data_IF_206248865255
#
_entry.id   IF_206248865255
#
_cell.length_a   1.000
_cell.length_b   1.000
_cell.length_c   1.000
_cell.angle_alpha   90.00
_cell.angle_beta   90.00
_cell.angle_gamma   90.00
#
_symmetry.space_group_name_H-M   'P 1'
#
loop_
_entity.id
_entity.type
_entity.pdbx_description
1 polymer ?
#
# COMPACT_ATOMS: atom_id res chain seq x y z
N UNK A 1 79.01 14.67 52.82
CA UNK A 1 77.49 15.54 51.79
C UNK A 1 77.90 13.88 50.81
N UNK A 2 76.03 13.80 51.17
CA UNK A 2 76.04 12.93 50.51
C UNK A 2 75.19 13.53 48.36
N UNK A 3 75.80 12.66 47.93
CA UNK A 3 74.80 12.89 46.80
C UNK A 3 73.60 12.07 46.69
N UNK A 4 72.48 13.14 46.86
CA UNK A 4 71.06 12.61 46.28
C UNK A 4 70.89 12.42 44.79
N UNK A 5 70.91 11.21 44.82
CA UNK A 5 70.53 10.57 43.76
C UNK A 5 68.92 10.54 43.42
N UNK A 6 68.78 11.34 41.71
CA UNK A 6 67.39 11.72 41.26
C UNK A 6 67.02 10.05 41.02
N UNK A 7 65.62 9.93 41.51
CA UNK A 7 64.86 8.90 41.02
C UNK A 7 64.51 9.20 39.62
N UNK A 8 64.38 7.66 39.36
CA UNK A 8 63.94 7.97 37.73
C UNK A 8 62.10 8.34 37.79
N UNK A 9 61.84 9.16 36.77
CA UNK A 9 60.51 10.04 36.89
C UNK A 9 59.50 8.69 36.09
N UNK A 10 58.51 8.50 37.40
CA UNK A 10 57.18 7.43 36.77
C UNK A 10 56.62 8.16 35.53
N UNK A 11 56.71 7.41 34.39
CA UNK A 11 55.75 7.89 33.13
C UNK A 11 54.41 8.03 33.61
N UNK A 12 53.93 9.33 33.35
CA UNK A 12 52.39 10.06 33.45
C UNK A 12 51.36 9.30 32.21
N UNK A 13 50.95 8.43 32.41
CA UNK A 13 49.99 7.73 31.18
C UNK A 13 48.87 8.57 30.62
N UNK A 14 48.75 9.28 31.42
CA UNK A 14 47.09 10.02 31.21
C UNK A 14 47.56 11.02 30.40
N UNK A 15 48.58 12.00 30.52
CA UNK A 15 49.46 12.91 30.05
C UNK A 15 49.90 12.25 28.75
N UNK A 16 50.60 11.42 28.24
CA UNK A 16 50.81 10.40 26.97
C UNK A 16 49.17 10.49 26.32
N UNK A 17 48.25 9.90 26.95
CA UNK A 17 47.17 9.55 26.11
C UNK A 17 46.50 10.48 26.03
N UNK A 18 46.46 11.49 26.87
CA UNK A 18 45.73 12.95 26.32
C UNK A 18 46.63 14.08 25.57
N UNK A 19 48.03 13.48 25.28
CA UNK A 19 48.54 14.08 23.93
C UNK A 19 48.57 13.47 22.45
N UNK A 20 48.82 12.30 22.61
CA UNK A 20 48.11 11.27 21.27
C UNK A 20 46.65 10.76 20.74
N UNK A 21 45.77 11.62 21.54
CA UNK A 21 44.60 11.55 21.69
C UNK A 21 44.76 12.24 20.22
N UNK A 22 43.23 11.50 19.30
CA UNK A 22 42.27 12.46 18.01
C UNK A 22 41.60 13.43 18.28
N UNK A 23 41.49 13.22 19.64
CA UNK A 23 40.46 14.65 20.04
C UNK A 23 41.01 16.13 20.19
N UNK A 24 40.83 16.56 19.52
CA UNK A 24 41.51 18.32 19.42
C UNK A 24 41.90 18.75 20.21
N UNK A 25 41.07 18.87 21.54
CA UNK A 25 41.32 19.84 22.64
C UNK A 25 41.43 18.69 24.00
N UNK A 26 41.89 17.02 23.83
CA UNK A 26 42.93 16.82 25.06
C UNK A 26 44.20 17.38 25.12
N UNK A 27 45.21 17.81 24.32
CA UNK A 27 46.29 18.32 24.52
C UNK A 27 46.44 19.00 25.36
N UNK A 28 45.45 19.87 25.27
CA UNK A 28 45.36 21.09 26.05
C UNK A 28 45.13 21.05 27.91
N UNK A 29 44.79 20.10 27.97
CA UNK A 29 44.41 19.43 29.11
C UNK A 29 45.43 19.24 29.97
N UNK A 30 46.30 18.31 29.37
CA UNK A 30 47.42 17.43 29.68
C UNK A 30 48.86 18.29 29.82
N UNK A 31 48.97 19.49 29.28
CA UNK A 31 49.77 20.80 29.33
C UNK A 31 50.31 20.99 30.48
N UNK A 32 51.37 21.13 30.91
CA UNK A 32 51.86 21.58 32.20
C UNK A 32 51.74 22.98 32.45
N UNK A 33 51.85 23.42 31.04
CA UNK A 33 52.53 25.19 30.98
C UNK A 33 51.66 25.89 31.47
N UNK A 34 49.93 25.43 30.80
CA UNK A 34 48.86 26.30 30.94
C UNK A 34 48.59 26.83 32.26
N UNK A 35 47.92 27.71 32.55
CA UNK A 35 47.10 27.56 33.53
C UNK A 35 46.00 27.31 34.24
N UNK A 36 45.51 27.04 35.65
CA UNK A 36 44.71 25.62 35.51
C UNK A 36 43.64 25.94 35.27
N UNK A 37 42.82 27.27 35.10
CA UNK A 37 41.44 28.03 35.07
C UNK A 37 41.58 27.47 32.90
N UNK A 38 42.37 27.79 32.60
CA UNK A 38 42.61 27.68 30.64
C UNK A 38 42.15 26.04 30.77
N UNK A 39 42.80 25.29 31.55
CA UNK A 39 42.46 23.54 31.27
C UNK A 39 40.94 23.28 31.37
N UNK A 40 40.32 23.75 32.76
CA UNK A 40 38.91 23.36 32.87
C UNK A 40 38.22 23.97 31.82
N UNK A 41 38.46 25.10 31.30
CA UNK A 41 37.56 25.64 29.87
C UNK A 41 37.70 24.45 28.84
N UNK A 42 39.28 24.27 28.14
CA UNK A 42 39.18 23.49 27.68
C UNK A 42 38.45 21.73 27.59
N UNK A 43 38.88 21.33 29.42
CA UNK A 43 37.56 20.35 29.76
C UNK A 43 36.10 20.30 29.57
N UNK A 44 35.58 22.22 29.84
CA UNK A 44 34.15 22.09 29.61
C UNK A 44 33.89 22.16 28.35
N UNK A 45 34.57 23.10 27.11
CA UNK A 45 34.59 22.54 25.94
C UNK A 45 34.37 21.20 25.32
N UNK A 46 35.32 21.01 25.24
CA UNK A 46 35.20 19.28 25.05
C UNK A 46 33.85 18.56 25.50
N UNK A 47 33.84 18.66 26.90
CA UNK A 47 31.99 17.40 27.55
C UNK A 47 31.13 17.99 27.10
N UNK A 48 30.94 19.56 26.38
CA UNK A 48 29.92 20.41 25.96
C UNK A 48 30.09 19.84 23.99
N UNK A 49 30.81 19.68 23.58
CA UNK A 49 31.46 18.94 21.84
C UNK A 49 31.08 17.39 22.00
N UNK A 50 31.40 16.60 22.90
CA UNK A 50 31.13 15.53 22.70
C UNK A 50 29.48 15.11 23.14
N UNK A 51 28.98 16.03 24.34
CA UNK A 51 27.35 16.24 24.35
C UNK A 51 26.10 16.78 23.06
N UNK A 52 26.83 17.46 23.01
CA UNK A 52 26.22 18.41 21.40
C UNK A 52 26.23 17.07 20.48
N UNK A 53 27.74 16.60 20.40
CA UNK A 53 27.98 15.53 18.90
C UNK A 53 26.76 14.05 19.28
N UNK A 54 26.78 13.59 20.82
CA UNK A 54 25.84 12.62 20.63
C UNK A 54 24.76 12.72 21.07
N UNK A 55 24.51 14.10 20.92
CA UNK A 55 22.68 14.63 21.14
C UNK A 55 22.48 14.89 19.56
N UNK A 56 23.17 15.21 18.74
CA UNK A 56 22.94 15.41 17.57
C UNK A 56 22.79 13.96 16.23
N UNK A 57 23.89 13.16 16.82
CA UNK A 57 23.65 11.93 16.22
C UNK A 57 22.59 10.79 16.35
N UNK A 58 21.61 11.44 17.75
CA UNK A 58 20.85 10.43 18.27
C UNK A 58 19.89 10.83 17.54
N UNK A 59 19.08 12.55 17.73
CA UNK A 59 18.21 12.79 17.05
C UNK A 59 18.27 12.27 15.38
N UNK A 60 19.24 12.29 15.31
CA UNK A 60 19.18 11.97 13.50
C UNK A 60 18.88 10.69 13.19
N UNK A 61 19.17 10.21 14.18
CA UNK A 61 19.25 8.46 13.84
C UNK A 61 17.69 8.45 14.76
N UNK A 62 17.10 9.09 15.42
CA UNK A 62 15.66 8.87 15.96
C UNK A 62 14.49 9.52 14.89
N UNK A 63 15.27 10.33 14.05
CA UNK A 63 14.79 10.52 13.04
C UNK A 63 14.54 9.78 11.70
N UNK A 64 15.57 8.88 11.71
CA UNK A 64 15.65 8.00 10.20
C UNK A 64 15.14 7.05 10.43
N UNK A 65 14.98 6.14 11.92
CA UNK A 65 14.20 5.22 12.33
C UNK A 65 12.59 5.14 12.79
N UNK A 66 12.64 6.55 12.92
CA UNK A 66 10.99 6.69 13.22
C UNK A 66 9.90 7.63 12.32
N UNK A 67 10.84 8.44 11.04
CA UNK A 67 10.34 8.93 10.29
C UNK A 67 11.34 8.94 9.08
N UNK A 68 11.03 7.60 8.31
CA UNK A 68 12.25 7.23 7.26
C UNK A 68 11.77 7.95 5.76
N UNK A 69 10.47 8.21 5.83
CA UNK A 69 9.86 9.08 4.22
C UNK A 69 9.47 10.38 4.74
N UNK A 70 9.63 11.40 3.57
CA UNK A 70 9.74 12.34 4.02
C UNK A 70 8.64 12.80 2.15
N UNK A 71 7.68 13.60 2.52
CA UNK A 71 6.95 13.11 1.44
C UNK A 71 7.34 14.73 1.17
N UNK A 72 7.46 15.23 0.08
CA UNK A 72 7.51 16.40 -1.03
C UNK A 72 6.30 16.78 -2.18
N UNK A 73 5.54 17.34 -1.76
CA UNK A 73 4.79 17.73 -2.51
C UNK A 73 4.31 18.81 -3.65
N UNK A 74 5.44 18.29 -5.01
CA UNK A 74 5.76 19.85 -5.84
C UNK A 74 4.17 20.01 -6.99
N UNK A 75 4.06 20.97 -6.49
CA UNK A 75 2.89 22.04 -7.29
C UNK A 75 3.72 21.83 -8.75
N UNK A 76 2.80 20.76 -9.99
CA UNK A 76 3.05 20.78 -11.34
C UNK A 76 2.31 21.62 -11.97
N UNK A 77 2.49 22.94 -11.73
CA UNK A 77 1.49 23.94 -11.92
C UNK A 77 2.01 24.25 -13.91
N UNK A 78 2.73 24.26 -13.85
CA UNK A 78 3.91 23.93 -15.35
C UNK A 78 3.31 22.83 -16.62
N UNK A 79 2.61 21.87 -16.21
CA UNK A 79 1.82 20.53 -16.49
C UNK A 79 1.03 20.80 -17.85
N UNK A 80 0.94 20.83 -19.07
CA UNK A 80 0.24 21.20 -20.01
C UNK A 80 -0.48 20.23 -20.40
N UNK A 81 -0.14 18.53 -19.90
CA UNK A 81 -0.73 17.52 -19.90
C UNK A 81 -0.79 16.57 -18.78
N UNK A 82 -1.85 16.24 -18.66
CA UNK A 82 -2.11 15.20 -17.62
C UNK A 82 -2.61 13.92 -17.63
N UNK A 83 -2.07 12.78 -17.30
CA UNK A 83 -2.46 11.48 -17.71
C UNK A 83 -4.29 11.60 -16.35
N UNK A 84 -5.13 11.04 -17.90
CA UNK A 84 -6.18 10.77 -17.23
C UNK A 84 -6.39 10.01 -15.92
N UNK A 85 -7.53 9.84 -15.10
CA UNK A 85 -7.18 9.18 -13.70
C UNK A 85 -8.15 7.27 -14.32
N UNK A 86 -7.46 6.81 -13.56
CA UNK A 86 -7.50 5.44 -13.63
C UNK A 86 -9.35 5.09 -12.90
N UNK A 87 -9.80 3.95 -13.51
CA UNK A 87 -11.25 3.83 -12.79
C UNK A 87 -11.45 2.45 -12.18
N UNK A 88 -11.47 2.34 -11.39
CA UNK A 88 -11.76 0.63 -10.81
C UNK A 88 -13.36 0.70 -10.36
N UNK A 89 -14.22 -0.31 -11.42
CA UNK A 89 -15.36 -0.52 -10.77
C UNK A 89 -15.68 -1.88 -9.85
N UNK A 90 -16.02 -2.17 -8.97
CA UNK A 90 -16.10 -2.88 -8.13
C UNK A 90 -17.92 -3.45 -8.28
N UNK A 91 -18.52 -4.58 -8.87
CA UNK A 91 -19.59 -4.88 -8.37
C UNK A 91 -19.46 -5.53 -7.19
N UNK A 92 -20.74 -5.40 -5.91
CA UNK A 92 -21.44 -5.85 -5.33
C UNK A 92 -22.56 -6.94 -5.50
N UNK A 93 -22.65 -7.27 -7.08
CA UNK A 93 -23.77 -8.06 -7.63
C UNK A 93 -23.61 -9.34 -7.88
N UNK A 94 -24.47 -10.30 -7.61
CA UNK A 94 -24.38 -12.02 -7.64
C UNK A 94 -25.53 -12.48 -8.59
N UNK A 95 -25.31 -13.42 -9.70
CA UNK A 95 -26.29 -14.28 -10.14
C UNK A 95 -26.85 -15.23 -9.27
N UNK A 96 -27.76 -15.25 -8.55
CA UNK A 96 -28.33 -16.29 -8.00
C UNK A 96 -28.82 -17.32 -8.62
N UNK A 97 -28.71 -16.89 -9.99
CA UNK A 97 -29.72 -18.14 -10.93
C UNK A 97 -28.73 -19.12 -11.37
N UNK A 98 -27.67 -18.79 -11.07
CA UNK A 98 -26.18 -19.74 -11.42
C UNK A 98 -26.05 -19.92 -10.16
N UNK A 99 -26.03 -19.67 -8.83
CA UNK A 99 -25.53 -20.79 -8.17
C UNK A 99 -25.96 -22.03 -8.12
N UNK A 100 -27.56 -22.73 -7.88
CA UNK A 100 -27.67 -24.14 -8.07
C UNK A 100 -26.86 -24.73 -9.18
N UNK A 101 -26.50 -24.22 -10.19
CA UNK A 101 -25.45 -24.98 -11.37
C UNK A 101 -24.19 -25.40 -10.97
N UNK A 102 -23.83 -23.73 -10.12
CA UNK A 102 -22.00 -23.86 -9.72
C UNK A 102 -21.75 -25.07 -8.45
N UNK A 103 -23.18 -24.85 -8.06
CA UNK A 103 -22.90 -26.25 -6.93
C UNK A 103 -23.13 -27.34 -7.36
N UNK A 104 -23.32 -27.56 -8.31
CA UNK A 104 -23.60 -29.13 -9.28
C UNK A 104 -22.19 -29.21 -10.01
N UNK A 105 -21.62 -27.97 -10.37
CA UNK A 105 -21.12 -28.99 -11.35
C UNK A 105 -19.40 -28.68 -10.44
N UNK A 106 -19.49 -28.18 -9.27
CA UNK A 106 -18.71 -28.44 -8.27
C UNK A 106 -18.40 -29.18 -7.38
N UNK A 107 -18.93 -29.81 -6.87
CA UNK A 107 -19.83 -30.41 -5.95
C UNK A 107 -20.35 -31.93 -6.27
N UNK A 108 -21.01 -31.76 -7.64
CA UNK A 108 -22.24 -32.88 -7.81
C UNK A 108 -23.06 -33.12 -7.17
N UNK A 109 -23.56 -31.83 -6.58
CA UNK A 109 -24.79 -32.25 -5.75
C UNK A 109 -26.30 -31.43 -6.48
N UNK A 110 -26.97 -32.22 -6.31
CA UNK A 110 -28.43 -31.72 -6.70
C UNK A 110 -29.24 -30.73 -5.67
N UNK A 111 -29.11 -29.20 -5.59
CA UNK A 111 -29.75 -28.72 -4.54
C UNK A 111 -31.05 -29.01 -4.46
N UNK A 112 -31.89 -29.25 -5.03
CA UNK A 112 -33.50 -30.07 -5.30
C UNK A 112 -33.35 -31.72 -4.12
N UNK A 113 -32.37 -32.16 -3.92
CA UNK A 113 -31.92 -33.26 -2.86
C UNK A 113 -31.42 -33.61 -1.78
N UNK A 114 -30.00 -32.50 -1.56
CA UNK A 114 -29.35 -32.15 -0.59
C UNK A 114 -29.58 -30.85 -0.39
N UNK A 115 -30.99 -30.43 0.65
CA UNK A 115 -30.78 -28.67 1.08
C UNK A 115 -30.44 -28.34 1.91
N UNK A 116 -29.85 -29.31 2.68
CA UNK A 116 -28.57 -28.56 3.63
C UNK A 116 -26.96 -28.46 3.06
N UNK A 117 -26.43 -29.29 2.51
CA UNK A 117 -25.22 -28.95 1.74
C UNK A 117 -25.29 -27.98 0.88
N UNK A 118 -26.22 -27.65 0.02
CA UNK A 118 -26.99 -26.96 -0.72
C UNK A 118 -26.72 -25.88 -0.33
N UNK A 119 -27.30 -25.23 1.00
CA UNK A 119 -27.30 -24.23 1.56
C UNK A 119 -26.05 -23.68 2.30
N UNK A 120 -25.05 -24.87 2.45
CA UNK A 120 -24.30 -24.77 2.93
C UNK A 120 -23.01 -24.24 2.08
N UNK A 121 -22.85 -24.77 0.58
CA UNK A 121 -21.66 -24.24 -0.52
C UNK A 121 -22.50 -22.93 -0.77
N UNK A 122 -23.98 -22.62 -0.93
CA UNK A 122 -23.96 -21.58 -1.18
C UNK A 122 -24.11 -20.00 0.20
N UNK A 123 -23.42 -20.51 1.08
CA UNK A 123 -23.17 -19.29 1.91
C UNK A 123 -21.49 -19.39 1.61
N UNK A 124 -21.03 -20.57 1.39
CA UNK A 124 -19.71 -20.24 0.76
C UNK A 124 -19.29 -19.17 -0.52
N UNK A 125 -20.25 -20.12 -1.30
CA UNK A 125 -20.19 -18.97 -2.71
C UNK A 125 -20.70 -17.69 -2.21
N UNK A 126 -21.38 -17.27 -1.58
CA UNK A 126 -21.40 -15.51 -1.24
C UNK A 126 -20.65 -15.11 -0.60
N UNK A 127 -19.91 -15.82 0.11
CA UNK A 127 -18.69 -15.29 1.02
C UNK A 127 -17.53 -14.89 0.33
N UNK A 128 -17.50 -15.88 -0.63
CA UNK A 128 -16.14 -15.46 -1.43
C UNK A 128 -16.61 -14.13 -2.78
N UNK A 129 -17.77 -14.16 -3.01
CA UNK A 129 -17.94 -13.03 -4.27
C UNK A 129 -18.07 -11.66 -3.14
N UNK A 130 -18.21 -11.66 -1.97
CA UNK A 130 -18.54 -10.22 -1.14
C UNK A 130 -16.93 -10.40 -0.04
N UNK A 131 -16.18 -10.84 -0.31
CA UNK A 131 -14.83 -11.06 -0.04
C UNK A 131 -13.82 -9.63 -0.35
N UNK A 132 -13.71 -9.43 0.98
CA UNK A 132 -13.09 -8.19 1.33
C UNK A 132 -12.08 -8.10 2.30
N UNK A 133 -10.52 -7.67 2.20
CA UNK A 133 -9.95 -7.37 3.43
C UNK A 133 -10.43 -7.37 4.84
N UNK A 134 -11.70 -6.33 5.06
CA UNK A 134 -12.26 -6.43 6.44
C UNK A 134 -13.37 -7.39 6.65
N UNK A 135 -13.49 -8.28 6.00
CA UNK A 135 -14.46 -9.35 5.76
C UNK A 135 -14.09 -11.13 5.61
N UNK A 136 -12.56 -11.24 6.03
CA UNK A 136 -12.07 -12.37 5.96
C UNK A 136 -12.63 -13.42 6.83
N UNK A 137 -13.15 -12.55 7.94
CA UNK A 137 -13.88 -14.03 8.80
C UNK A 137 -14.86 -14.29 8.78
N UNK A 138 -15.52 -13.69 7.43
CA UNK A 138 -16.71 -14.44 6.94
C UNK A 138 -16.27 -16.02 6.21
N UNK A 139 -14.99 -16.37 6.21
CA UNK A 139 -14.77 -17.40 5.93
C UNK A 139 -14.06 -18.72 6.65
N UNK A 140 -14.31 -18.45 8.14
CA UNK A 140 -13.83 -18.76 9.49
C UNK A 140 -14.60 -20.14 9.19
N UNK A 141 -15.79 -20.25 8.93
CA UNK A 141 -17.07 -21.27 9.38
C UNK A 141 -16.72 -22.39 8.08
N UNK A 142 -15.77 -22.26 7.05
CA UNK A 142 -15.26 -23.24 5.96
C UNK A 142 -14.08 -23.75 6.27
N UNK A 143 -13.08 -23.01 7.27
CA UNK A 143 -11.59 -23.39 7.51
C UNK A 143 -11.31 -24.70 7.53
N UNK A 144 -12.31 -25.73 7.61
CA UNK A 144 -11.95 -27.14 7.77
C UNK A 144 -12.49 -28.10 7.32
N UNK A 145 -13.20 -27.37 6.24
CA UNK A 145 -13.61 -28.14 4.83
C UNK A 145 -12.93 -28.68 3.69
N UNK A 146 -12.03 -30.03 3.29
CA UNK A 146 -11.09 -30.19 2.50
C UNK A 146 -11.64 -29.94 1.25
N UNK A 147 -13.34 -30.34 1.34
CA UNK A 147 -13.62 -30.01 -0.15
C UNK A 147 -13.55 -28.73 -1.26
N UNK A 148 -13.09 -27.81 -0.72
CA UNK A 148 -13.23 -26.60 -0.57
C UNK A 148 -11.22 -26.48 -1.41
N UNK A 149 -10.54 -27.15 -0.74
CA UNK A 149 -8.90 -27.25 -1.40
C UNK A 149 -8.75 -26.95 -2.85
N UNK A 150 -9.21 -27.58 -3.74
CA UNK A 150 -8.94 -27.55 -5.36
C UNK A 150 -10.03 -27.26 -6.29
N UNK A 151 -10.64 -26.43 -5.58
CA UNK A 151 -11.79 -25.45 -6.23
C UNK A 151 -11.43 -24.25 -7.32
N UNK A 152 -11.49 -24.23 -8.27
CA UNK A 152 -11.69 -23.10 -9.59
C UNK A 152 -11.96 -21.60 -9.13
N UNK A 153 -11.43 -21.56 -8.13
CA UNK A 153 -12.20 -20.01 -7.23
C UNK A 153 -12.62 -18.79 -8.50
N UNK A 154 -11.49 -18.69 -8.60
CA UNK A 154 -11.67 -17.73 -10.23
C UNK A 154 -12.67 -18.36 -11.18
N UNK A 155 -12.76 -19.36 -11.65
CA UNK A 155 -13.57 -19.65 -12.27
C UNK A 155 -15.43 -19.58 -11.77
N UNK A 156 -15.37 -19.83 -10.28
CA UNK A 156 -16.72 -19.83 -9.99
C UNK A 156 -17.08 -17.81 -9.80
N UNK A 157 -15.71 -16.68 -8.95
CA UNK A 157 -16.02 -15.61 -9.51
C UNK A 157 -16.76 -14.94 -10.52
N UNK A 158 -15.64 -14.91 -11.69
CA UNK A 158 -16.43 -14.69 -13.07
C UNK A 158 -17.51 -15.45 -13.32
N UNK A 159 -17.94 -16.23 -13.44
CA UNK A 159 -19.06 -16.91 -13.25
C UNK A 159 -20.21 -16.28 -12.77
N UNK A 160 -20.08 -15.88 -11.24
CA UNK A 160 -20.83 -15.40 -10.57
C UNK A 160 -21.37 -13.80 -10.95
N UNK A 161 -19.91 -13.16 -11.50
CA UNK A 161 -20.43 -11.63 -11.68
C UNK A 161 -20.46 -11.66 -13.20
N UNK A 162 -20.53 -12.67 -14.20
CA UNK A 162 -20.80 -12.99 -15.86
C UNK A 162 -21.44 -11.93 -16.51
N UNK A 163 -22.91 -11.41 -15.76
CA UNK A 163 -23.54 -10.76 -16.03
C UNK A 163 -22.94 -8.78 -16.30
N UNK A 164 -22.04 -8.71 -15.31
CA UNK A 164 -21.73 -7.42 -15.18
C UNK A 164 -20.48 -7.07 -15.83
N UNK A 165 -19.52 -7.93 -15.15
CA UNK A 165 -17.86 -8.12 -15.81
C UNK A 165 -17.93 -8.85 -17.15
N UNK A 166 -18.80 -8.15 -18.00
CA UNK A 166 -18.55 -8.34 -19.61
C UNK A 166 -16.95 -8.10 -19.96
N UNK A 167 -16.20 -9.39 -20.41
CA UNK A 167 -15.47 -9.14 -21.40
C UNK A 167 -15.77 -8.62 -22.62
N UNK A 168 -16.03 -7.39 -23.01
CA UNK A 168 -15.95 -6.53 -24.46
C UNK A 168 -14.56 -6.97 -25.28
N UNK A 169 -15.13 -7.01 -26.13
CA UNK A 169 -13.48 -6.86 -27.20
C UNK A 169 -13.78 -6.08 -28.25
N UNK A 170 -12.98 -4.54 -28.47
CA UNK A 170 -11.77 -4.80 -27.44
C UNK A 170 -12.04 -4.05 -25.99
N UNK A 171 -11.36 -5.02 -25.19
CA UNK A 171 -11.70 -4.07 -23.66
C UNK A 171 -11.40 -3.02 -23.13
N UNK A 172 -12.56 -2.27 -22.39
CA UNK A 172 -12.59 -0.88 -22.26
C UNK A 172 -11.96 -1.22 -20.57
N UNK A 173 -12.19 -2.27 -20.10
CA UNK A 173 -11.54 -2.72 -18.53
C UNK A 173 -11.18 -3.66 -18.55
N UNK A 174 -10.01 -4.32 -17.63
CA UNK A 174 -9.61 -5.73 -17.64
C UNK A 174 -10.27 -5.87 -15.93
N UNK A 175 -10.40 -7.43 -16.36
CA UNK A 175 -10.62 -7.80 -14.94
C UNK A 175 -9.33 -7.62 -13.82
N UNK A 176 -9.81 -7.28 -12.66
CA UNK A 176 -8.50 -7.39 -11.32
C UNK A 176 -8.84 -7.52 -10.30
N UNK A 177 -8.08 -8.50 -9.53
CA UNK A 177 -8.19 -8.93 -7.92
C UNK A 177 -7.51 -7.61 -7.29
N UNK A 178 -8.39 -6.96 -6.54
CA UNK A 178 -7.92 -6.17 -5.40
C UNK A 178 -8.22 -6.18 -3.73
N UNK A 179 -7.93 -5.47 -2.77
CA UNK A 179 -8.60 -5.65 -1.64
C UNK A 179 -9.87 -5.41 -1.04
N UNK A 180 -11.03 -5.16 -2.40
CA UNK A 180 -12.24 -5.23 -2.38
C UNK A 180 -12.62 -6.30 -2.80
N UNK A 181 -12.19 -7.09 -3.34
CA UNK A 181 -12.40 -8.00 -4.51
C UNK A 181 -12.29 -8.30 -5.67
N UNK A 182 -13.02 -8.99 -6.79
CA UNK A 182 -12.51 -9.12 -8.54
C UNK A 182 -13.82 -7.51 -8.55
N UNK A 183 -12.77 -6.90 -9.53
CA UNK A 183 -13.11 -5.67 -10.20
C UNK A 183 -12.92 -5.63 -11.04
N UNK A 184 -13.21 -4.53 -11.85
CA UNK A 184 -12.81 -4.05 -13.38
C UNK A 184 -11.83 -2.98 -13.79
N UNK A 185 -10.83 -3.10 -14.45
CA UNK A 185 -9.77 -1.25 -14.00
C UNK A 185 -9.57 -1.07 -15.45
N UNK A 186 -9.27 0.26 -15.37
CA UNK A 186 -8.46 0.90 -17.09
C UNK A 186 -7.55 1.51 -16.21
N UNK A 187 -6.51 0.89 -15.12
CA UNK A 187 -5.51 0.88 -14.59
C UNK A 187 -4.10 0.62 -15.85
N UNK A 188 -3.01 1.20 -15.64
CA UNK A 188 -1.70 -0.03 -16.41
C UNK A 188 -1.23 -0.68 -16.02
N UNK A 189 -1.31 -0.88 -14.39
CA UNK A 189 -0.67 -1.57 -13.64
C UNK A 189 -1.39 -3.05 -13.84
N UNK A 190 -2.70 -3.35 -14.53
CA UNK A 190 -3.27 -4.46 -14.75
C UNK A 190 -2.10 -6.17 -14.12
N UNK A 191 -0.59 -6.11 -14.48
CA UNK A 191 -0.16 -7.21 -14.85
C UNK A 191 -0.01 -7.66 -12.88
N UNK A 192 -0.08 -6.83 -11.88
CA UNK A 192 0.00 -7.06 -10.56
C UNK A 192 -1.63 -7.73 -9.64
N UNK A 193 -2.75 -7.37 -10.76
CA UNK A 193 -3.48 -8.02 -9.88
C UNK A 193 -4.30 -8.71 -10.69
N UNK A 194 -3.51 -9.16 -11.92
CA UNK A 194 -4.04 -10.12 -13.20
C UNK A 194 -4.76 -11.22 -12.41
N UNK A 195 -6.26 -11.51 -12.51
CA UNK A 195 -6.66 -12.71 -11.63
C UNK A 195 -6.29 -13.98 -11.95
N UNK A 196 -5.73 -14.29 -13.24
CA UNK A 196 -4.89 -15.42 -13.59
C UNK A 196 -3.95 -15.63 -13.36
N UNK A 197 -3.43 -15.44 -12.46
CA UNK A 197 -2.04 -15.50 -11.95
C UNK A 197 -1.27 -15.13 -12.59
N UNK A 198 -0.84 -14.81 -13.64
CA UNK A 198 -0.05 -14.48 -14.53
C UNK A 198 0.70 -12.84 -14.69
N UNK A 199 1.82 -12.52 -14.74
CA UNK A 199 2.36 -11.17 -14.58
C UNK A 199 2.49 -10.80 -15.94
N UNK A 200 1.13 -10.84 -17.03
CA UNK A 200 0.80 -10.18 -18.02
C UNK A 200 0.01 -9.03 -18.01
N UNK A 201 0.09 -7.94 -18.81
CA UNK A 201 -0.63 -6.54 -18.62
C UNK A 201 -1.49 -7.46 -19.56
N UNK A 202 -3.04 -6.96 -19.06
CA UNK A 202 -4.01 -7.34 -19.78
C UNK A 202 -4.61 -6.50 -20.27
N UNK A 203 -5.09 -6.27 -21.44
CA UNK A 203 -5.99 -5.57 -22.76
C UNK A 203 -6.62 -4.38 -21.89
N UNK A 204 -6.50 -2.94 -22.00
CA UNK A 204 -7.12 -2.05 -21.49
C UNK A 204 -7.10 -0.52 -22.51
N UNK A 205 -8.14 0.27 -21.99
CA UNK A 205 -8.03 1.65 -22.64
C UNK A 205 -6.70 2.33 -22.23
N UNK A 206 -5.91 2.11 -23.43
CA UNK A 206 -4.86 2.78 -23.37
C UNK A 206 -5.05 4.38 -23.02
N UNK A 207 -3.67 4.77 -21.73
CA UNK A 207 -3.91 6.15 -21.15
C UNK A 207 -4.17 7.71 -22.05
N UNK A 208 -5.24 8.19 -21.36
CA UNK A 208 -5.94 9.25 -21.97
C UNK A 208 -5.07 10.12 -21.40
N UNK A 209 -4.29 11.61 -22.40
CA UNK A 209 -3.66 12.42 -21.81
C UNK A 209 -4.67 13.50 -21.92
N UNK A 210 -4.78 14.63 -21.17
CA UNK A 210 -5.71 15.56 -20.97
C UNK A 210 -4.79 16.73 -20.63
N UNK A 211 -5.16 17.72 -21.78
CA UNK A 211 -4.82 19.50 -21.85
C UNK A 211 -5.55 19.99 -21.12
N UNK A 212 -4.75 21.14 -20.25
CA UNK A 212 -5.42 22.28 -19.01
C UNK A 212 -6.62 23.01 -19.69
N UNK A 213 -6.59 23.07 -20.90
CA UNK A 213 -8.04 23.47 -21.48
C UNK A 213 -8.96 22.26 -21.89
N UNK A 214 -8.96 21.34 -21.86
CA UNK A 214 -9.78 20.23 -22.70
C UNK A 214 -10.54 20.01 -21.73
N UNK A 215 -11.59 19.85 -21.69
CA UNK A 215 -13.13 18.63 -20.73
C UNK A 215 -12.67 16.96 -20.90
N UNK A 216 -11.75 17.50 -20.09
CA UNK A 216 -11.30 15.54 -19.83
C UNK A 216 -12.55 15.16 -18.98
N UNK A 217 -13.78 14.20 -19.81
CA UNK A 217 -15.08 13.99 -18.97
C UNK A 217 -14.97 12.19 -19.86
N UNK A 218 -15.06 11.59 -18.84
CA UNK A 218 -15.26 10.08 -19.01
C UNK A 218 -16.32 10.21 -18.79
N UNK A 219 -17.29 9.17 -19.93
CA UNK A 219 -18.69 8.39 -19.59
C UNK A 219 -19.07 6.80 -19.72
N UNK A 220 -18.90 6.07 -18.05
CA UNK A 220 -19.24 5.20 -18.33
C UNK A 220 -20.46 4.60 -18.41
N UNK A 221 -20.57 4.37 -19.76
CA UNK A 221 -22.26 3.57 -19.96
C UNK A 221 -21.79 2.02 -19.08
N UNK A 222 -23.57 2.25 -18.40
CA UNK A 222 -23.31 1.22 -17.29
C UNK A 222 -22.99 -0.09 -17.87
N UNK A 223 -22.18 -1.27 -17.30
CA UNK A 223 -22.03 -2.10 -18.15
C UNK A 223 -23.31 -3.55 -18.21
N UNK A 224 -24.02 -3.22 -18.80
CA UNK A 224 -25.07 -4.37 -19.54
C UNK A 224 -26.51 -4.22 -19.09
N UNK A 225 -27.01 -5.16 -18.70
CA UNK A 225 -28.83 -5.44 -18.83
C UNK A 225 -29.42 -5.42 -17.23
N UNK A 226 -28.63 -4.96 -16.13
CA UNK A 226 -29.20 -5.14 -14.92
C UNK A 226 -29.24 -3.52 -14.26
N UNK A 227 -29.73 -3.51 -13.04
CA UNK A 227 -29.59 -2.58 -12.01
C UNK A 227 -29.21 -2.90 -11.04
N UNK A 228 -27.58 -3.02 -10.91
CA UNK A 228 -26.79 -3.19 -9.59
C UNK A 228 -26.05 -2.28 -9.07
N UNK A 229 -25.98 -2.33 -8.07
CA UNK A 229 -24.88 -0.90 -7.17
C UNK A 229 -23.54 -1.91 -7.74
N UNK A 230 -22.81 -0.55 -8.05
CA UNK A 230 -21.30 -1.07 -8.71
C UNK A 230 -20.91 0.19 -7.70
N UNK A 231 -19.52 0.01 -7.04
CA UNK A 231 -19.00 0.73 -6.42
C UNK A 231 -17.64 1.38 -7.62
N UNK A 232 -17.35 2.21 -7.67
CA UNK A 232 -16.22 3.46 -8.76
C UNK A 232 -15.11 3.93 -7.37
N UNK A 233 -14.39 3.34 -7.97
CA UNK A 233 -12.71 3.54 -7.63
C UNK A 233 -11.97 5.32 -8.46
N UNK A 234 -11.75 6.04 -7.98
CA UNK A 234 -10.78 6.99 -8.68
C UNK A 234 -10.34 7.03 -8.31
N UNK A 235 -8.49 6.70 -8.88
CA UNK A 235 -7.29 6.65 -8.66
C UNK A 235 -6.17 6.59 -9.78
N UNK A 236 -5.07 7.32 -9.71
CA UNK A 236 -4.23 7.10 -10.75
C UNK A 236 -4.05 6.22 -11.62
N UNK A 237 -4.07 6.71 -13.09
CA UNK A 237 -3.61 4.91 -14.14
C UNK A 237 -2.35 4.17 -13.43
N UNK A 238 -1.16 4.69 -12.94
CA UNK A 238 -0.28 4.15 -12.91
C UNK A 238 -0.13 3.43 -11.14
N UNK A 239 -1.71 3.71 -10.89
CA UNK A 239 -1.72 3.16 -9.16
C UNK A 239 -2.82 1.93 -9.66
N UNK A 240 -2.68 0.96 -8.68
CA UNK A 240 -3.62 -0.06 -8.24
C UNK A 240 -4.60 0.89 -7.37
N UNK A 241 -5.64 0.50 -7.42
CA UNK A 241 -7.04 0.82 -6.33
C UNK A 241 -6.54 -0.21 -5.18
N UNK A 242 -6.61 1.16 -3.47
CA UNK A 242 -6.67 0.64 -2.36
C UNK A 242 -7.89 1.16 -1.62
N UNK A 243 -8.33 0.32 -0.77
CA UNK A 243 -9.70 0.57 -0.12
C UNK A 243 -9.96 1.35 0.72
N UNK A 244 -8.83 2.40 0.55
CA UNK A 244 -9.25 3.80 1.14
C UNK A 244 -9.45 4.92 -0.08
N UNK A 245 -9.05 4.51 -1.09
CA UNK A 245 -9.03 5.28 -2.23
C UNK A 245 -10.72 5.61 -2.28
N UNK A 246 -10.44 6.68 -3.03
CA UNK A 246 -12.08 7.61 -3.12
C UNK A 246 -13.41 6.76 -3.66
N UNK A 247 -13.82 6.23 -2.73
CA UNK A 247 -15.03 5.25 -2.82
C UNK A 247 -16.59 6.12 -3.56
N UNK A 248 -17.05 6.01 -4.55
CA UNK A 248 -18.24 6.54 -5.33
C UNK A 248 -19.06 5.59 -5.44
N UNK A 249 -20.49 5.39 -4.64
CA UNK A 249 -21.33 4.84 -4.92
C UNK A 249 -22.17 5.35 -5.86
N UNK A 250 -22.07 4.23 -7.07
CA UNK A 250 -23.01 4.43 -8.24
C UNK A 250 -24.18 3.27 -8.22
N UNK A 251 -25.42 4.68 -7.51
CA UNK A 251 -26.64 3.95 -7.80
C UNK A 251 -27.42 4.56 -9.22
N UNK A 252 -28.00 3.94 -9.86
CA UNK A 252 -28.59 4.49 -11.20
C UNK A 252 -30.36 4.47 -10.36
N UNK A 253 -30.44 5.97 -9.97
CA UNK A 253 -31.92 6.57 -9.93
C UNK A 253 -31.99 7.21 -10.91
N UNK A 254 -33.25 6.78 -11.64
CA UNK A 254 -33.34 7.86 -13.26
C UNK A 254 -33.85 9.34 -12.33
N UNK A 255 -32.53 9.99 -12.42
CA UNK A 255 -32.55 11.38 -12.52
C UNK A 255 -31.83 12.00 -13.33
N UNK A 256 -32.32 12.97 -13.56
CA UNK A 256 -31.78 13.51 -15.11
C UNK A 256 -30.79 14.40 -15.18
N UNK A 257 -29.88 14.34 -14.48
CA UNK A 257 -29.04 15.34 -14.50
C UNK A 257 -27.78 14.31 -13.09
N UNK A 258 -26.48 13.35 -13.02
CA UNK A 258 -25.81 13.34 -12.38
C UNK A 258 -24.69 14.34 -12.06
N UNK A 259 -24.70 15.55 -11.66
CA UNK A 259 -23.74 16.10 -11.43
C UNK A 259 -23.28 15.65 -10.40
N UNK A 260 -21.82 14.84 -10.46
CA UNK A 260 -21.65 14.07 -9.17
C UNK A 260 -20.71 15.40 -9.03
N UNK A 261 -20.26 16.12 -8.09
CA UNK A 261 -19.27 16.75 -7.18
C UNK A 261 -18.40 15.96 -6.97
N UNK A 262 -17.05 15.74 -7.08
CA UNK A 262 -15.92 15.15 -6.93
C UNK A 262 -15.53 16.19 -5.75
N UNK A 263 -15.85 16.15 -4.49
CA UNK A 263 -15.21 15.99 -3.11
C UNK A 263 -14.48 14.96 -2.37
N UNK A 264 -13.15 14.52 -3.09
CA UNK A 264 -12.31 13.98 -2.29
C UNK A 264 -10.67 15.20 -1.96
#
# INVERSE_FOLDING_TARGET
MESKGSRPKQPDWLAEVCQESSIHGMPYIARKDLHWTERILWALIILGSAYYAISSCLNQWYRFRDNPLVYEYEYLFGLRIFPFVGITLCPTYHDETVIPRLINETWGLDASKDKEKAAYYRKFLLAINALRYSTLETLEPFENDTTLDNVNYLNILLTLQKKIISVKNPAELAPIITEVGLCQTSSQLTRYGNPYGKLETLDVEPMKQCGYFSNCITSLKPLNSIVAPIYMYVHDVEEMMLPTTCELPIGMRKTSNPMISMLC
#
